data_IF_630710043910
#
_entry.id   IF_630710043910
#
_cell.length_a   1.000
_cell.length_b   1.000
_cell.length_c   1.000
_cell.angle_alpha   90.00
_cell.angle_beta   90.00
_cell.angle_gamma   90.00
#
_symmetry.space_group_name_H-M   'P 1'
#
loop_
_entity.id
_entity.type
_entity.pdbx_description
1 polymer ?
#
# COMPACT_ATOMS: atom_id res chain seq x y z
N UNK A 1 2.65 -30.21 -1.18
CA UNK A 1 2.52 -29.23 -1.89
C UNK A 1 2.47 -28.21 -1.01
N UNK A 2 2.70 -27.11 -1.13
CA UNK A 2 3.22 -25.98 -0.03
C UNK A 2 1.56 -25.44 0.28
N UNK A 3 1.44 -25.45 1.62
CA UNK A 3 0.17 -25.06 2.53
C UNK A 3 -0.57 -23.96 1.50
N UNK A 4 -2.03 -23.49 1.75
CA UNK A 4 -2.16 -21.95 1.54
C UNK A 4 -1.76 -21.35 2.22
N UNK A 5 -1.34 -20.18 2.16
CA UNK A 5 -1.02 -18.94 3.23
C UNK A 5 -2.46 -18.01 2.89
N UNK A 6 -2.03 -17.67 4.49
CA UNK A 6 -3.25 -15.90 4.88
C UNK A 6 -2.59 -14.77 5.32
N UNK A 7 -2.96 -14.14 4.12
CA UNK A 7 -2.15 -12.58 4.28
C UNK A 7 -3.12 -11.62 4.72
N UNK A 8 -2.75 -10.66 5.35
CA UNK A 8 -3.77 -8.96 5.84
C UNK A 8 -3.19 -8.21 4.70
N UNK A 9 -4.12 -7.25 4.29
CA UNK A 9 -3.75 -6.51 3.95
C UNK A 9 -4.03 -5.11 4.23
N UNK A 10 -3.50 -4.07 4.84
CA UNK A 10 -3.31 -2.83 5.99
C UNK A 10 -3.13 -1.68 5.02
N UNK A 11 -3.91 -0.71 5.20
CA UNK A 11 -3.57 0.44 4.50
C UNK A 11 -3.23 1.64 5.91
N UNK A 12 -2.52 2.71 5.58
CA UNK A 12 -1.89 3.38 6.85
C UNK A 12 -1.74 4.72 6.45
N UNK A 13 -2.07 5.82 6.89
CA UNK A 13 -2.19 7.31 6.26
C UNK A 13 -2.87 8.43 5.56
N UNK A 14 -2.68 9.20 5.47
CA UNK A 14 -3.64 9.78 4.38
C UNK A 14 -4.09 8.60 2.82
N UNK A 15 -5.77 8.96 2.29
CA UNK A 15 -5.99 8.18 1.29
C UNK A 15 -5.22 8.91 -0.15
N UNK A 16 -4.54 7.79 -1.34
CA UNK A 16 -4.68 8.75 -1.93
C UNK A 16 -5.36 7.76 -3.19
N UNK A 17 -5.42 8.34 -5.07
CA UNK A 17 -5.21 7.63 -5.72
C UNK A 17 -4.70 6.50 -6.48
N UNK A 18 -4.89 5.32 -6.49
CA UNK A 18 -4.61 4.41 -6.86
C UNK A 18 -4.60 3.18 -5.76
N UNK A 19 -5.30 3.21 -4.68
CA UNK A 19 -5.51 2.57 -3.45
C UNK A 19 -6.53 1.26 -3.96
N UNK A 20 -7.30 1.22 -4.38
CA UNK A 20 -8.15 0.70 -4.41
C UNK A 20 -7.72 -0.73 -6.09
N UNK A 21 -6.95 -0.16 -6.71
CA UNK A 21 -6.09 -0.64 -7.96
C UNK A 21 -5.07 -1.96 -6.89
N UNK A 22 -4.07 -1.07 -5.82
CA UNK A 22 -3.30 -1.91 -5.23
C UNK A 22 -3.89 -3.19 -4.72
N UNK A 23 -4.47 -2.91 -3.68
CA UNK A 23 -5.31 -3.83 -2.94
C UNK A 23 -5.84 -4.91 -3.97
N UNK A 24 -6.93 -4.52 -5.38
CA UNK A 24 -7.37 -5.44 -6.13
C UNK A 24 -6.27 -6.43 -7.15
N UNK A 25 -4.95 -5.63 -6.84
CA UNK A 25 -4.45 -5.88 -7.61
C UNK A 25 -3.41 -7.38 -6.50
N UNK A 26 -3.42 -7.16 -5.49
CA UNK A 26 -3.01 -8.06 -4.32
C UNK A 26 -3.59 -9.26 -4.06
N UNK A 27 -4.93 -8.55 -4.26
CA UNK A 27 -5.91 -9.72 -3.82
C UNK A 27 -6.46 -10.68 -4.93
N UNK A 28 -6.63 -10.40 -5.78
CA UNK A 28 -6.85 -11.28 -7.77
C UNK A 28 -5.33 -12.11 -7.38
N UNK A 29 -3.90 -11.72 -7.16
CA UNK A 29 -2.63 -12.32 -7.41
C UNK A 29 -3.14 -13.21 -6.31
N UNK A 30 -3.38 -13.38 -4.85
CA UNK A 30 -2.93 -14.15 -3.92
C UNK A 30 -4.02 -15.56 -4.31
N UNK A 31 -5.47 -14.79 -4.56
CA UNK A 31 -6.07 -15.82 -4.88
C UNK A 31 -6.03 -16.55 -6.40
N UNK A 32 -5.96 -15.78 -7.63
CA UNK A 32 -5.84 -16.61 -8.51
C UNK A 32 -4.45 -17.42 -9.08
N UNK A 33 -3.42 -16.58 -8.60
CA UNK A 33 -2.35 -17.18 -9.25
C UNK A 33 -1.77 -18.36 -7.89
N UNK A 34 -1.66 -17.93 -6.55
CA UNK A 34 -1.15 -18.52 -5.35
C UNK A 34 -2.20 -19.22 -4.87
N UNK A 35 -3.57 -19.30 -5.25
CA UNK A 35 -4.54 -20.23 -4.00
C UNK A 35 -4.33 -19.38 -2.65
N UNK A 36 -4.15 -18.53 -2.06
CA UNK A 36 -4.09 -17.59 -0.95
C UNK A 36 -5.43 -17.02 -0.76
N UNK A 37 -5.51 -17.24 0.96
CA UNK A 37 -6.53 -16.27 1.82
C UNK A 37 -6.34 -15.08 2.08
N UNK A 38 -7.01 -14.02 1.87
CA UNK A 38 -6.62 -12.76 2.42
C UNK A 38 -7.81 -12.32 3.60
N UNK A 39 -7.24 -11.99 4.80
CA UNK A 39 -8.29 -11.78 6.09
C UNK A 39 -7.78 -10.88 6.50
N UNK A 40 -8.60 -10.11 8.05
CA UNK A 40 -8.06 -9.18 8.05
C UNK A 40 -7.35 -9.37 10.02
N UNK A 41 -6.86 -9.10 10.75
CA UNK A 41 -6.27 -9.54 12.43
C UNK A 41 -5.01 -10.47 12.18
N UNK A 42 -4.38 -9.75 12.56
CA UNK A 42 -3.38 -10.84 12.43
C UNK A 42 -2.72 -11.78 13.59
N UNK A 43 -3.21 -12.01 14.80
CA UNK A 43 -2.75 -13.20 15.64
C UNK A 43 -4.33 -13.88 15.45
N UNK A 44 -5.78 -13.01 15.72
CA UNK A 44 -6.78 -13.85 15.90
C UNK A 44 -7.32 -14.73 14.39
N UNK A 45 -6.40 -14.50 13.37
CA UNK A 45 -6.92 -14.94 12.53
C UNK A 45 -5.71 -15.90 11.71
N UNK A 46 -4.51 -15.77 12.70
CA UNK A 46 -3.36 -17.29 11.97
C UNK A 46 -2.57 -16.58 10.38
N UNK A 47 -2.72 -15.45 10.94
CA UNK A 47 -2.05 -14.90 9.50
C UNK A 47 -0.67 -15.03 9.49
N UNK A 48 0.24 -15.64 8.12
CA UNK A 48 1.47 -15.67 7.57
C UNK A 48 2.15 -14.51 7.56
N UNK A 49 1.89 -13.58 6.80
CA UNK A 49 2.22 -12.26 6.48
C UNK A 49 1.10 -11.16 6.42
N UNK A 50 1.55 -9.84 6.68
CA UNK A 50 0.92 -8.64 6.53
C UNK A 50 1.16 -7.61 5.18
N UNK A 51 0.63 -6.97 4.43
CA UNK A 51 0.77 -6.07 2.94
C UNK A 51 0.25 -5.01 3.80
N UNK A 52 1.60 -4.47 3.68
CA UNK A 52 1.33 -2.35 4.12
C UNK A 52 1.18 -1.64 2.91
N UNK A 53 0.02 -0.69 2.99
CA UNK A 53 0.07 0.07 1.84
C UNK A 53 0.44 1.68 2.93
N UNK A 54 1.35 2.48 2.88
CA UNK A 54 1.66 3.07 3.70
C UNK A 54 3.11 4.18 3.36
N UNK A 55 3.36 4.98 3.93
CA UNK A 55 4.55 6.26 3.62
C UNK A 55 5.14 5.79 4.86
N UNK A 56 6.20 6.80 4.47
CA UNK A 56 7.51 6.64 5.84
C UNK A 56 7.20 6.49 7.12
N UNK A 57 6.35 7.50 7.63
CA UNK A 57 5.84 7.28 9.42
C UNK A 57 4.99 5.85 9.13
N UNK A 58 4.41 5.14 8.27
CA UNK A 58 3.45 3.82 8.17
C UNK A 58 4.67 2.79 8.92
N UNK A 59 5.74 2.85 7.49
CA UNK A 59 6.71 2.37 7.51
C UNK A 59 7.70 1.83 8.96
N UNK A 60 7.89 2.87 9.52
CA UNK A 60 8.41 3.20 11.12
C UNK A 60 7.66 2.48 11.63
N UNK A 61 6.59 2.90 11.98
CA UNK A 61 5.41 1.95 13.01
C UNK A 61 5.53 0.58 12.96
N UNK A 62 5.34 0.11 11.03
CA UNK A 62 4.95 -1.11 10.98
C UNK A 62 6.10 -2.26 11.23
N UNK A 63 7.70 -1.33 10.97
CA UNK A 63 8.90 -2.28 11.14
C UNK A 63 9.17 -2.64 12.83
N UNK A 64 8.65 -1.49 13.35
CA UNK A 64 8.44 -1.59 14.81
C UNK A 64 7.82 -2.88 15.44
N UNK A 65 6.24 -2.55 14.93
CA UNK A 65 5.50 -4.41 15.12
C UNK A 65 6.18 -5.51 14.46
N UNK A 66 6.61 -5.90 13.53
CA UNK A 66 6.71 -6.67 13.05
C UNK A 66 8.56 -6.97 13.71
N UNK A 67 9.27 -5.78 13.87
CA UNK A 67 10.62 -6.71 14.37
C UNK A 67 9.74 -7.15 16.57
N UNK A 68 8.66 -6.53 16.82
CA UNK A 68 8.23 -7.06 18.04
C UNK A 68 7.64 -8.40 18.10
N UNK A 69 6.97 -8.59 17.03
CA UNK A 69 5.73 -9.71 16.76
C UNK A 69 6.15 -10.63 16.14
N UNK A 70 7.32 -10.39 15.40
CA UNK A 70 7.41 -11.58 14.88
C UNK A 70 7.16 -11.35 13.21
N UNK A 71 6.47 -10.64 12.35
CA UNK A 71 5.90 -10.42 11.46
C UNK A 71 6.00 -10.61 10.63
N UNK A 72 6.30 -11.33 9.30
CA UNK A 72 6.64 -11.25 7.99
C UNK A 72 5.94 -9.61 7.21
N UNK A 73 6.53 -9.11 7.12
CA UNK A 73 5.87 -7.52 6.55
C UNK A 73 6.76 -7.30 4.93
N UNK A 74 5.60 -6.40 4.19
CA UNK A 74 5.51 -6.29 2.99
C UNK A 74 5.14 -5.29 3.09
N UNK A 75 6.26 -4.09 2.16
CA UNK A 75 5.22 -2.66 2.34
C UNK A 75 5.32 -1.96 0.79
N UNK A 76 4.31 -1.36 0.26
CA UNK A 76 3.88 -0.76 -0.38
C UNK A 76 3.93 0.60 -0.56
N UNK A 77 4.54 1.40 -1.01
CA UNK A 77 4.51 3.35 -0.91
C UNK A 77 3.64 3.60 -1.76
N UNK A 78 3.01 3.92 -0.71
CA UNK A 78 1.84 5.02 -0.75
C UNK A 78 1.80 6.69 -0.30
N UNK A 79 2.08 7.44 -0.99
CA UNK A 79 1.87 9.06 -0.87
C UNK A 79 1.79 9.76 -2.03
N UNK A 80 0.96 10.58 -1.54
CA UNK A 80 1.52 11.99 -2.88
C UNK A 80 2.46 12.83 -2.50
N UNK A 81 3.20 12.35 -1.70
CA UNK A 81 4.52 13.77 -1.53
C UNK A 81 5.92 12.57 -2.09
N UNK A 82 5.66 12.14 -2.64
CA UNK A 82 7.21 11.02 -3.06
C UNK A 82 8.08 10.63 -2.22
N UNK A 83 8.28 11.09 -0.67
CA UNK A 83 9.24 11.13 -0.47
C UNK A 83 9.65 9.68 0.70
N UNK A 84 9.07 8.83 -0.25
CA UNK A 84 9.49 7.53 0.36
C UNK A 84 10.96 7.11 -0.34
N UNK A 85 11.68 6.66 1.06
CA UNK A 85 13.29 5.74 0.51
C UNK A 85 13.11 4.24 -0.37
N UNK A 86 13.57 3.89 -1.47
CA UNK A 86 14.09 3.16 -2.01
C UNK A 86 12.71 2.47 -3.22
N UNK A 87 12.16 3.62 -3.73
CA UNK A 87 11.15 3.68 -4.83
C UNK A 87 11.32 5.16 -5.80
N UNK A 88 11.47 5.05 -6.60
CA UNK A 88 11.03 6.26 -7.40
C UNK A 88 9.85 7.06 -7.24
N UNK A 89 8.96 6.29 -7.47
CA UNK A 89 7.53 6.86 -7.16
C UNK A 89 6.62 6.04 -6.70
N UNK A 90 5.72 7.04 -5.53
CA UNK A 90 4.65 6.30 -5.03
C UNK A 90 3.30 5.91 -5.07
N UNK A 91 2.54 5.26 -5.07
CA UNK A 91 1.44 5.32 -5.52
C UNK A 91 0.30 6.56 -5.25
N UNK A 92 0.04 7.33 -5.71
CA UNK A 92 -0.63 8.78 -5.87
C UNK A 92 -0.17 9.79 -6.22
N UNK A 93 1.21 9.70 -6.49
CA UNK A 93 1.99 10.79 -6.74
C UNK A 93 1.77 11.14 -8.12
N UNK A 94 1.52 10.70 -8.77
CA UNK A 94 1.40 11.00 -10.86
C UNK A 94 0.28 11.71 -10.47
N UNK A 95 -1.17 10.97 -9.58
CA UNK A 95 -2.06 11.36 -9.93
C UNK A 95 -2.39 13.21 -9.18
N UNK A 96 -1.18 13.18 -8.12
CA UNK A 96 -1.80 14.50 -7.45
C UNK A 96 -0.47 15.62 -8.53
N UNK A 97 0.29 15.37 -9.05
CA UNK A 97 0.85 16.14 -9.90
C UNK A 97 0.19 16.18 -10.92
N UNK A 98 -0.55 15.68 -11.87
CA UNK A 98 -1.88 15.72 -12.64
C UNK A 98 -2.55 16.90 -12.11
N UNK A 99 -3.39 16.60 -11.21
CA UNK A 99 -4.22 17.85 -10.49
C UNK A 99 -3.96 18.82 -10.33
N UNK A 100 -2.81 18.87 -10.18
CA UNK A 100 -2.20 20.04 -9.13
C UNK A 100 -1.69 20.72 -10.44
N UNK A 101 -1.18 20.27 -12.10
CA UNK A 101 -0.92 21.24 -13.31
C UNK A 101 -2.41 21.35 -13.33
N UNK A 102 -3.41 20.85 -13.68
CA UNK A 102 -4.91 20.83 -14.13
C UNK A 102 -5.01 22.40 -13.80
N UNK A 103 -5.05 22.10 -11.99
CA UNK A 103 -5.30 23.57 -11.43
C UNK A 103 -3.99 25.08 -12.06
N UNK A 104 -3.45 24.72 -12.03
CA UNK A 104 -2.44 26.04 -12.49
C UNK A 104 -2.80 26.10 -14.02
N UNK A 105 -3.35 25.35 -14.78
CA UNK A 105 -3.68 25.62 -16.39
C UNK A 105 -5.50 26.29 -16.09
N UNK A 106 -6.11 26.24 -15.49
CA UNK A 106 -6.98 26.62 -15.21
C UNK A 106 -7.36 27.86 -14.43
N UNK A 107 -6.07 28.46 -13.65
CA UNK A 107 -6.03 29.83 -13.26
C UNK A 107 -5.12 30.67 -14.42
N UNK A 108 -4.39 29.99 -15.46
CA UNK A 108 -4.20 30.92 -16.35
C UNK A 108 -5.65 31.52 -16.99
N UNK A 109 -5.10 32.83 -17.58
CA UNK A 109 -6.39 33.17 -18.05
C UNK A 109 -6.33 32.87 -19.51
N UNK A 110 -7.48 32.43 -19.94
CA UNK A 110 -7.40 32.05 -21.49
C UNK A 110 -6.81 33.28 -22.24
N UNK A 111 -5.97 33.13 -23.50
CA UNK A 111 -5.33 34.00 -23.81
C UNK A 111 -6.96 34.86 -24.46
#
# INVERSE_FOLDING_TARGET
MAGSKRIGVLTSGGDCAGLNAVIRAVVLRAINTYGWQVIGGYRELDLDALVVLGGDGSFRIMRRLAEQGDIDLVGIPKTIDNDISKTENAIGFVTAVNVATEALDRLQPTP
#
